data_IF_357438174928
#
_entry.id   IF_357438174928
#
_cell.length_a   1.000
_cell.length_b   1.000
_cell.length_c   1.000
_cell.angle_alpha   90.00
_cell.angle_beta   90.00
_cell.angle_gamma   90.00
#
_symmetry.space_group_name_H-M   'P 1'
#
loop_
_entity.id
_entity.type
_entity.pdbx_description
1 polymer ?
#
# COMPACT_ATOMS: atom_id res chain seq x y z
N UNK A 1 -24.99 -3.03 -14.65
CA UNK A 1 -23.38 -2.57 -14.35
C UNK A 1 -23.36 -2.83 -12.51
N UNK A 2 -21.96 -3.89 -12.56
CA UNK A 2 -22.15 -4.21 -10.55
C UNK A 2 -20.75 -3.74 -10.23
N UNK A 3 -20.19 -2.72 -11.05
CA UNK A 3 -19.45 -2.19 -10.26
C UNK A 3 -19.16 -0.45 -9.92
N UNK A 4 -19.51 -0.24 -8.76
CA UNK A 4 -19.15 1.72 -8.73
C UNK A 4 -17.87 1.83 -7.43
N UNK A 5 -18.11 3.12 -8.22
CA UNK A 5 -16.78 3.74 -7.34
C UNK A 5 -17.42 4.01 -5.80
N UNK A 6 -16.62 3.82 -4.55
CA UNK A 6 -16.97 3.86 -3.32
C UNK A 6 -15.81 5.24 -3.04
N UNK A 7 -16.68 6.47 -2.74
CA UNK A 7 -15.99 7.29 -2.33
C UNK A 7 -15.81 7.84 -0.63
N UNK A 8 -14.59 7.90 -0.63
CA UNK A 8 -13.88 7.80 0.87
C UNK A 8 -13.69 9.39 1.15
N UNK A 9 -14.06 9.84 2.16
CA UNK A 9 -14.09 11.11 2.84
C UNK A 9 -12.38 11.66 3.17
N UNK A 10 -11.94 10.32 2.69
CA UNK A 10 -10.09 10.82 3.07
C UNK A 10 -10.01 10.58 1.73
N UNK A 11 -8.79 11.49 1.64
CA UNK A 11 -7.73 11.05 0.07
C UNK A 11 -6.98 9.57 0.32
N UNK A 12 -7.22 8.59 -1.32
CA UNK A 12 -6.72 7.37 -1.16
C UNK A 12 -5.20 7.86 -1.61
N UNK A 13 -4.05 6.79 -0.70
CA UNK A 13 -2.74 7.21 -1.16
C UNK A 13 -2.49 6.67 -2.62
N UNK A 14 -1.89 7.96 -2.93
CA UNK A 14 -1.60 8.02 -4.29
C UNK A 14 -0.54 6.41 -4.67
N UNK A 15 -0.47 5.98 -6.13
CA UNK A 15 0.39 4.97 -6.55
C UNK A 15 1.93 5.35 -6.39
N UNK A 16 2.91 4.31 -6.16
CA UNK A 16 4.17 4.54 -6.54
C UNK A 16 4.36 5.90 -7.66
N UNK A 17 3.76 5.87 -8.60
CA UNK A 17 3.86 6.73 -9.32
C UNK A 17 3.16 8.29 -9.42
N UNK A 18 2.34 8.38 -8.27
CA UNK A 18 1.72 9.70 -8.11
C UNK A 18 0.57 9.43 -8.64
N UNK A 19 -0.03 8.47 -8.84
CA UNK A 19 -1.65 8.52 -9.99
C UNK A 19 -2.40 8.70 -8.76
N UNK A 20 -3.61 9.02 -8.89
CA UNK A 20 -4.90 9.34 -7.82
C UNK A 20 -5.50 7.57 -7.83
N UNK A 21 -5.38 7.09 -6.85
CA UNK A 21 -6.04 5.87 -6.41
C UNK A 21 -7.59 6.29 -6.74
N UNK A 22 -8.22 5.04 -6.84
CA UNK A 22 -9.86 5.28 -7.03
C UNK A 22 -9.77 3.50 -6.29
N UNK A 23 -11.36 3.68 -5.30
CA UNK A 23 -11.64 2.77 -5.18
C UNK A 23 -13.14 2.51 -5.56
N UNK A 24 -12.94 0.95 -6.26
CA UNK A 24 -14.15 0.24 -6.64
C UNK A 24 -15.01 -1.13 -6.26
N UNK A 25 -16.11 -1.31 -5.65
CA UNK A 25 -16.75 -2.48 -5.30
C UNK A 25 -17.64 -2.98 -6.48
N UNK A 26 -17.61 -4.31 -6.60
CA UNK A 26 -18.16 -5.64 -7.07
C UNK A 26 -19.39 -5.78 -6.50
N UNK A 27 -20.50 -5.64 -6.32
CA UNK A 27 -21.83 -5.96 -6.36
C UNK A 27 -21.93 -7.42 -5.91
N UNK A 28 -21.16 -7.74 -6.61
CA UNK A 28 -21.36 -9.23 -7.15
C UNK A 28 -20.91 -10.21 -6.08
N UNK A 29 -21.48 -11.75 -5.98
CA UNK A 29 -21.18 -12.44 -4.87
C UNK A 29 -19.44 -12.35 -4.62
N UNK A 30 -18.28 -12.92 -3.12
CA UNK A 30 -17.10 -12.97 -3.30
C UNK A 30 -16.93 -14.13 -4.36
N UNK A 31 -17.69 -15.31 -4.06
CA UNK A 31 -17.62 -16.38 -4.98
C UNK A 31 -17.93 -16.08 -6.28
N UNK A 32 -18.50 -15.49 -6.63
CA UNK A 32 -18.87 -14.97 -8.21
C UNK A 32 -17.29 -13.85 -8.53
N UNK A 33 -16.67 -13.65 -7.86
CA UNK A 33 -15.57 -12.28 -8.14
C UNK A 33 -16.10 -11.15 -7.99
N UNK A 34 -16.96 -10.94 -6.60
CA UNK A 34 -17.27 -9.97 -6.14
C UNK A 34 -16.57 -9.34 -5.30
N UNK A 35 -16.06 -7.81 -4.77
CA UNK A 35 -15.41 -7.64 -3.50
C UNK A 35 -15.31 -6.09 -4.01
N UNK A 36 -13.97 -5.94 -2.69
CA UNK A 36 -13.30 -4.40 -2.93
C UNK A 36 -12.12 -4.36 -3.79
N UNK A 37 -12.11 -3.51 -4.47
CA UNK A 37 -10.39 -3.59 -5.09
C UNK A 37 -10.27 -1.79 -5.41
N UNK A 38 -8.49 -1.50 -5.43
CA UNK A 38 -8.50 -0.21 -5.75
C UNK A 38 -7.36 -0.25 -6.79
N UNK A 39 -7.96 1.47 -7.38
CA UNK A 39 -7.27 0.83 -8.76
C UNK A 39 -6.67 2.26 -9.43
N UNK A 40 -5.57 2.36 -9.73
CA UNK A 40 -5.28 3.67 -10.56
C UNK A 40 -5.07 3.24 -11.79
N UNK A 41 -4.40 4.26 -12.70
CA UNK A 41 -4.00 4.11 -14.10
C UNK A 41 -2.86 3.56 -14.26
N UNK A 42 -1.77 3.08 -13.29
CA UNK A 42 -0.99 1.77 -13.77
C UNK A 42 -1.28 0.35 -13.28
N UNK A 43 -2.15 0.27 -12.37
CA UNK A 43 -2.81 -0.71 -12.16
C UNK A 43 -3.90 -1.01 -10.90
N UNK A 44 -4.46 -2.40 -11.07
CA UNK A 44 -5.42 -2.43 -10.05
C UNK A 44 -4.91 -3.62 -8.63
N UNK A 45 -5.12 -3.39 -7.24
CA UNK A 45 -5.17 -4.71 -6.50
C UNK A 45 -6.11 -6.19 -7.35
N UNK A 46 -6.22 -7.27 -6.51
CA UNK A 46 -7.23 -8.15 -6.29
C UNK A 46 -8.36 -7.91 -5.28
N UNK A 47 -9.38 -8.49 -6.18
CA UNK A 47 -11.10 -8.12 -4.97
C UNK A 47 -10.45 -9.05 -3.86
N UNK A 48 -10.88 -8.12 -2.74
CA UNK A 48 -11.19 -8.24 -1.67
C UNK A 48 -12.86 -8.65 -0.74
N UNK A 49 -12.77 -9.18 0.30
CA UNK A 49 -13.62 -9.11 0.98
C UNK A 49 -14.33 -8.33 1.69
N UNK A 50 -13.00 -7.03 2.02
CA UNK A 50 -12.95 -5.86 2.95
C UNK A 50 -11.67 -5.03 2.12
N UNK A 51 -12.28 -3.80 2.30
CA UNK A 51 -11.71 -2.26 1.81
C UNK A 51 -10.25 -2.53 2.33
N UNK A 52 -9.73 -2.85 3.74
CA UNK A 52 -8.66 -2.89 5.05
C UNK A 52 -7.96 -4.10 4.05
N UNK A 53 -8.23 -4.79 3.54
CA UNK A 53 -7.34 -6.14 2.82
C UNK A 53 -6.90 -5.29 1.28
N UNK A 54 -7.92 -5.12 0.91
CA UNK A 54 -7.49 -3.96 -0.36
C UNK A 54 -6.48 -2.68 -0.70
N UNK A 55 -6.73 -2.56 0.77
CA UNK A 55 -6.05 -1.32 0.76
C UNK A 55 -4.09 -1.61 1.82
N UNK A 56 -4.49 -2.66 1.96
CA UNK A 56 -3.22 -3.46 2.57
C UNK A 56 -2.30 -3.84 1.78
N UNK A 57 -2.78 -4.70 0.66
CA UNK A 57 -2.47 -4.80 -0.95
C UNK A 57 -1.94 -3.52 -1.36
N UNK A 58 -3.04 -2.65 -1.82
CA UNK A 58 -2.71 -1.81 -2.36
C UNK A 58 -1.29 -0.69 -1.81
N UNK A 59 -1.12 -0.50 -0.42
CA UNK A 59 0.20 -0.16 0.08
C UNK A 59 1.48 -0.75 -0.40
N UNK A 60 1.48 -2.38 -0.23
CA UNK A 60 2.63 -3.17 -0.44
C UNK A 60 2.88 -3.19 -1.47
N UNK A 61 1.83 -3.45 -2.22
CA UNK A 61 1.93 -3.26 -4.44
C UNK A 61 2.97 -2.36 -4.68
N UNK A 62 2.49 -0.69 -3.76
CA UNK A 62 3.55 0.63 -4.33
C UNK A 62 4.26 1.10 -3.23
N UNK A 63 4.81 -0.08 -2.31
CA UNK A 63 5.48 -0.15 -1.49
C UNK A 63 5.63 1.84 -0.71
N UNK A 64 4.07 1.98 -0.10
CA UNK A 64 4.10 3.27 0.40
C UNK A 64 4.41 3.02 1.66
N UNK A 65 5.31 3.36 2.35
CA UNK A 65 6.48 2.93 3.83
C UNK A 65 5.67 3.54 4.50
N UNK A 66 4.67 2.84 5.69
CA UNK A 66 4.28 3.80 6.89
C UNK A 66 5.41 4.09 7.53
N UNK A 67 5.98 5.16 8.35
CA UNK A 67 6.98 5.72 8.85
C UNK A 67 7.49 4.06 9.73
N UNK A 68 8.44 3.50 9.81
CA UNK A 68 8.74 2.28 10.71
C UNK A 68 8.86 3.11 11.87
N UNK A 69 7.80 2.93 12.42
CA UNK A 69 7.62 3.20 13.97
C UNK A 69 9.30 3.13 14.83
N UNK A 70 10.35 3.38 15.08
CA UNK A 70 11.72 3.30 15.86
C UNK A 70 11.06 1.53 17.20
N UNK A 71 11.83 0.78 16.77
CA UNK A 71 11.81 -0.25 18.03
C UNK A 71 12.57 0.27 19.01
N UNK A 72 12.21 0.14 20.60
CA UNK A 72 13.02 0.13 21.34
C UNK A 72 14.46 -0.16 21.44
N UNK A 73 14.92 0.41 21.62
CA UNK A 73 17.07 0.01 21.31
C UNK A 73 16.84 -1.32 22.38
N UNK A 74 17.31 -2.73 21.89
CA UNK A 74 17.34 -3.97 22.48
C UNK A 74 18.75 -3.57 23.04
N UNK A 75 18.68 -3.45 24.60
CA UNK A 75 20.09 -3.40 25.47
C UNK A 75 20.95 -4.36 25.81
N UNK A 76 21.23 -5.11 24.83
CA UNK A 76 21.98 -6.38 25.29
C UNK A 76 22.97 -6.38 23.25
N UNK A 77 22.67 -5.07 22.87
CA UNK A 77 23.12 -4.77 21.36
C UNK A 77 24.40 -3.71 21.83
N UNK A 78 25.42 -4.24 21.57
CA UNK A 78 26.37 -3.17 21.25
C UNK A 78 26.73 -2.69 19.96
N UNK A 79 26.07 -1.24 18.91
CA UNK A 79 26.61 -0.44 18.07
C UNK A 79 27.41 -0.84 17.20
N UNK A 80 28.64 -1.45 16.67
CA UNK A 80 30.13 -0.91 16.37
C UNK A 80 29.48 0.23 15.49
N UNK A 81 30.72 1.51 15.84
CA UNK A 81 30.57 2.51 15.12
C UNK A 81 31.26 2.08 13.78
N UNK A 82 31.02 1.63 12.92
CA UNK A 82 31.70 1.22 11.75
C UNK A 82 31.12 2.01 10.45
N UNK A 83 32.48 3.31 10.58
CA UNK A 83 32.25 4.57 9.39
C UNK A 83 33.09 4.01 8.17
N UNK A 84 32.17 3.29 7.51
CA UNK A 84 31.90 3.47 5.93
C UNK A 84 33.05 4.62 5.14
N UNK A 85 33.70 4.95 4.66
CA UNK A 85 34.32 5.68 3.71
C UNK A 85 33.93 5.36 2.19
N UNK A 86 32.70 5.40 1.95
CA UNK A 86 32.75 5.12 0.71
C UNK A 86 32.81 6.71 -0.57
N UNK A 87 33.79 6.17 -1.14
CA UNK A 87 34.64 7.09 -2.00
C UNK A 87 33.41 6.71 -3.43
N UNK A 88 32.60 7.89 -3.32
CA UNK A 88 32.16 8.38 -4.69
C UNK A 88 32.68 9.03 -5.82
N UNK A 89 32.97 8.32 -6.78
CA UNK A 89 33.81 8.89 -7.88
C UNK A 89 32.29 9.37 -8.78
N UNK A 90 32.91 10.47 -9.27
CA UNK A 90 31.55 11.06 -10.03
C UNK A 90 31.42 10.80 -11.11
#
# INVERSE_FOLDING_TARGET
>A
MTQRQVDHNGVLPPCANGHVARHMLDARRLEAGGGHFIECVCGRTQKHPSYDLAMTEWRRAHRIRAPRQPQPSPQNVVQLGLRFKGTHRR
#
